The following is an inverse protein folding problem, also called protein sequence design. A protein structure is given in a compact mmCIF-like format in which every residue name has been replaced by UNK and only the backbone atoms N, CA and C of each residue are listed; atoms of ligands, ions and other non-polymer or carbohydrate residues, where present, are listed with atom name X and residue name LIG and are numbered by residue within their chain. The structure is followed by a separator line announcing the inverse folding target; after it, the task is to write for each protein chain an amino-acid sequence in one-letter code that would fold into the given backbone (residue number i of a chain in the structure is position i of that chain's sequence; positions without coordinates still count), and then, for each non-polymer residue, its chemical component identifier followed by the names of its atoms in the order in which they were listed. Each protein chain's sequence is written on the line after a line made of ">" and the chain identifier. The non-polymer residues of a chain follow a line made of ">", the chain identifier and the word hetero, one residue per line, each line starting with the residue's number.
data_IF_136241351585
#
_entry.id   IF_136241351585
#
_cell.length_a   1.000
_cell.length_b   1.000
_cell.length_c   1.000
_cell.angle_alpha   90.00
_cell.angle_beta   90.00
_cell.angle_gamma   90.00
#
_symmetry.space_group_name_H-M   'P 1'
#
loop_
_entity.id
_entity.type
_entity.pdbx_description
1 polymer ?
#
# COMPACT_ATOMS: atom_id res chain seq x y z
N UNK A 1 41.81 3.95 -38.19
CA UNK A 1 40.91 5.40 -38.26
C UNK A 1 40.95 5.26 -36.83
N UNK A 2 41.06 7.03 -36.20
CA UNK A 2 40.64 7.29 -34.82
C UNK A 2 39.22 6.94 -34.85
N UNK A 3 38.52 6.30 -33.89
CA UNK A 3 37.33 5.89 -33.90
C UNK A 3 36.52 7.56 -34.05
N UNK A 4 35.28 8.05 -34.51
CA UNK A 4 34.65 9.17 -33.93
C UNK A 4 34.21 9.54 -32.60
N UNK A 5 34.24 8.11 -31.74
CA UNK A 5 33.83 8.77 -30.62
C UNK A 5 34.86 8.89 -29.62
N UNK A 6 36.42 8.60 -29.69
CA UNK A 6 37.08 9.16 -29.61
C UNK A 6 37.46 10.57 -29.05
N UNK A 7 37.48 11.05 -30.22
CA UNK A 7 37.09 12.42 -31.03
C UNK A 7 36.28 13.41 -30.37
N UNK A 8 35.07 12.75 -29.87
CA UNK A 8 34.27 13.17 -29.21
C UNK A 8 34.14 13.24 -28.35
N UNK A 9 34.88 12.38 -27.58
CA UNK A 9 35.72 12.10 -25.97
C UNK A 9 36.16 13.67 -25.53
N UNK A 10 37.65 13.60 -26.32
CA UNK A 10 38.48 14.50 -26.59
C UNK A 10 37.68 15.76 -26.15
N UNK A 11 36.84 16.01 -27.05
CA UNK A 11 36.52 17.59 -26.99
C UNK A 11 35.46 17.78 -26.12
N UNK A 12 34.78 17.02 -25.77
CA UNK A 12 34.03 17.02 -24.13
C UNK A 12 34.68 16.78 -23.26
N UNK A 13 36.08 16.65 -22.83
CA UNK A 13 36.81 16.78 -22.08
C UNK A 13 37.76 17.90 -22.07
N UNK A 14 37.47 18.49 -23.09
CA UNK A 14 38.17 20.22 -23.01
C UNK A 14 37.37 21.32 -22.43
N UNK A 15 36.25 21.03 -23.01
CA UNK A 15 35.04 21.71 -22.66
C UNK A 15 34.09 21.55 -21.23
N UNK A 16 34.83 20.86 -20.04
CA UNK A 16 34.09 20.33 -19.16
C UNK A 16 33.39 20.74 -18.17
N UNK A 17 33.16 22.24 -17.86
CA UNK A 17 32.45 23.34 -17.19
C UNK A 17 31.00 23.13 -18.13
N UNK A 18 31.00 23.14 -19.60
CA UNK A 18 29.49 23.18 -20.03
C UNK A 18 29.06 21.55 -19.73
N UNK A 19 30.21 20.56 -20.73
CA UNK A 19 30.01 18.85 -20.71
C UNK A 19 29.08 18.50 -19.27
N UNK A 20 29.42 19.33 -18.04
CA UNK A 20 28.75 18.84 -16.93
C UNK A 20 27.38 19.33 -16.32
N UNK A 21 27.88 20.05 -16.90
CA UNK A 21 26.10 21.18 -16.26
C UNK A 21 25.37 20.73 -17.34
N UNK A 22 25.20 20.32 -18.75
CA UNK A 22 25.00 19.54 -19.99
C UNK A 22 23.87 18.01 -18.74
N UNK A 23 25.45 17.35 -18.15
CA UNK A 23 24.99 16.02 -17.87
C UNK A 23 23.90 16.29 -16.45
N UNK A 24 24.23 17.07 -15.98
CA UNK A 24 23.60 16.79 -14.72
C UNK A 24 21.82 17.98 -15.03
N UNK A 25 21.74 18.68 -15.89
CA UNK A 25 20.57 18.92 -16.44
C UNK A 25 19.65 18.01 -17.23
N UNK A 26 20.64 16.85 -17.73
CA UNK A 26 19.63 15.73 -18.16
C UNK A 26 19.32 14.64 -17.29
N UNK A 27 20.54 14.55 -16.16
CA UNK A 27 20.28 13.54 -15.35
C UNK A 27 19.02 14.04 -14.04
N UNK A 28 19.32 15.69 -13.77
CA UNK A 28 17.82 15.65 -12.85
C UNK A 28 16.67 16.10 -13.84
N UNK A 29 16.22 15.76 -15.29
CA UNK A 29 15.00 15.77 -15.71
C UNK A 29 14.95 14.09 -16.03
N UNK A 30 15.92 13.28 -16.33
CA UNK A 30 15.62 12.03 -16.06
C UNK A 30 15.05 11.40 -14.57
N UNK A 31 15.59 12.00 -13.71
CA UNK A 31 15.23 11.25 -12.55
C UNK A 31 13.98 12.10 -11.91
N UNK A 32 14.03 13.03 -11.70
CA UNK A 32 12.77 13.47 -11.31
C UNK A 32 11.37 12.85 -12.15
N UNK A 33 11.41 12.81 -13.61
CA UNK A 33 10.44 12.05 -14.08
C UNK A 33 10.10 10.55 -14.14
N UNK A 34 11.72 9.72 -13.81
CA UNK A 34 11.06 8.57 -12.78
C UNK A 34 10.67 8.26 -11.66
N UNK A 35 10.88 9.85 -10.61
CA UNK A 35 10.79 9.85 -9.53
C UNK A 35 9.00 10.06 -9.68
N UNK A 36 8.69 10.83 -10.21
CA UNK A 36 6.93 10.47 -9.97
C UNK A 36 6.42 10.01 -10.49
N UNK A 37 6.99 9.33 -11.62
CA UNK A 37 6.22 8.24 -12.33
C UNK A 37 6.10 6.77 -11.26
N UNK A 38 7.12 6.62 -10.30
CA UNK A 38 7.07 5.59 -9.38
C UNK A 38 6.32 6.18 -8.15
N UNK A 39 6.22 7.53 -7.81
CA UNK A 39 5.27 7.73 -6.63
C UNK A 39 4.01 8.04 -6.99
N UNK A 40 3.47 8.32 -8.60
CA UNK A 40 2.33 7.68 -8.85
C UNK A 40 1.55 6.35 -8.64
N UNK A 41 2.52 5.39 -9.37
CA UNK A 41 2.17 4.18 -9.02
C UNK A 41 2.32 3.98 -7.77
N UNK A 42 3.14 4.10 -6.58
CA UNK A 42 2.73 3.75 -5.17
C UNK A 42 1.65 4.29 -4.44
N UNK A 43 1.29 5.68 -4.56
CA UNK A 43 0.26 6.26 -4.55
C UNK A 43 -0.77 5.79 -4.95
N UNK A 44 -1.34 5.65 -5.90
CA UNK A 44 -2.39 4.53 -6.48
C UNK A 44 -2.19 3.41 -6.12
N UNK A 45 -1.71 2.60 -5.92
CA UNK A 45 -1.15 1.11 -5.06
C UNK A 45 -1.73 1.53 -3.31
N UNK A 46 -1.44 2.32 -2.63
CA UNK A 46 -1.62 3.06 -1.79
C UNK A 46 -3.29 3.75 -1.56
N UNK A 47 -3.94 4.46 -2.15
CA UNK A 47 -5.26 4.49 -2.23
C UNK A 47 -5.85 3.31 -2.61
N UNK A 48 -5.60 2.61 -3.57
CA UNK A 48 -6.34 1.19 -4.00
C UNK A 48 -6.81 0.37 -2.86
N UNK A 49 -5.55 0.28 -1.71
CA UNK A 49 -5.32 -0.75 -0.85
C UNK A 49 -6.05 0.34 0.09
N UNK A 50 -6.23 1.53 0.25
CA UNK A 50 -6.93 1.84 1.57
C UNK A 50 -8.72 1.87 1.12
N UNK A 51 -8.97 2.16 0.00
CA UNK A 51 -10.41 1.79 -0.85
C UNK A 51 -10.82 0.53 -0.71
N UNK A 52 -9.46 -0.60 -1.05
CA UNK A 52 -10.06 -1.72 -0.63
C UNK A 52 -10.47 -2.95 0.78
N UNK A 53 -9.59 -2.00 1.84
CA UNK A 53 -9.39 -1.93 3.24
C UNK A 53 -10.98 -1.27 3.58
N UNK A 54 -11.48 -0.04 2.97
CA UNK A 54 -12.76 0.49 2.93
C UNK A 54 -13.74 -0.34 2.61
N UNK A 55 -13.92 -0.88 1.43
CA UNK A 55 -15.17 -1.03 0.58
C UNK A 55 -14.57 -3.10 -0.31
N UNK A 56 -15.08 -3.41 1.02
CA UNK A 56 -15.71 -4.75 0.45
C UNK A 56 -16.73 -5.15 1.35
N UNK A 57 -17.32 -4.13 1.80
CA UNK A 57 -18.99 -3.87 2.30
C UNK A 57 -19.44 -2.55 1.83
N UNK A 58 -20.67 -2.68 2.13
CA UNK A 58 -21.22 -1.22 1.61
C UNK A 58 -21.81 -0.31 2.86
N UNK A 59 -21.83 -1.02 4.04
CA UNK A 59 -22.08 -0.55 5.12
C UNK A 59 -21.33 -1.28 6.34
N UNK A 60 -20.63 -0.58 7.34
CA UNK A 60 -20.39 -0.85 9.02
C UNK A 60 -20.90 -0.33 9.67
N UNK A 61 -21.58 -1.87 10.69
CA UNK A 61 -22.34 -1.32 11.43
C UNK A 61 -21.53 -1.40 12.98
N UNK A 62 -21.11 -0.91 13.94
CA UNK A 62 -20.59 -1.14 15.05
C UNK A 62 -21.31 -0.81 16.48
N UNK A 63 -21.24 -1.62 17.63
CA UNK A 63 -21.83 -2.15 18.81
C UNK A 63 -23.24 -2.45 18.70
N UNK A 64 -23.49 -3.34 17.85
CA UNK A 64 -24.40 -3.96 18.06
C UNK A 64 -24.43 -5.43 18.75
N UNK A 65 -25.72 -5.83 19.41
CA UNK A 65 -25.93 -6.69 20.58
C UNK A 65 -25.72 -7.65 19.47
N UNK A 66 -26.32 -8.88 20.14
CA UNK A 66 -26.33 -10.70 19.14
C UNK A 66 -27.58 -10.36 18.66
N UNK A 67 -28.70 -9.90 19.00
CA UNK A 67 -29.57 -10.02 18.36
C UNK A 67 -29.99 -9.23 17.16
N UNK A 68 -29.56 -7.98 17.21
CA UNK A 68 -29.19 -7.33 16.33
C UNK A 68 -28.41 -7.56 15.28
N UNK A 69 -27.24 -8.09 15.56
CA UNK A 69 -26.19 -9.29 14.42
C UNK A 69 -27.35 -10.17 13.61
N UNK A 70 -27.89 -10.87 14.64
CA UNK A 70 -28.95 -11.98 13.91
C UNK A 70 -29.59 -11.72 13.22
N UNK A 71 -30.27 -10.19 13.60
CA UNK A 71 -31.24 -9.81 12.41
C UNK A 71 -31.03 -9.27 11.13
N UNK A 72 -29.15 -8.92 11.30
CA UNK A 72 -28.77 -8.27 9.98
C UNK A 72 -28.33 -9.57 9.24
N UNK A 73 -28.00 -10.18 10.00
CA UNK A 73 -26.77 -11.22 8.98
C UNK A 73 -27.85 -12.33 8.16
N UNK A 74 -29.23 -12.49 8.47
CA UNK A 74 -30.38 -12.98 8.06
C UNK A 74 -31.25 -12.49 7.33
N UNK A 75 -30.80 -11.17 6.96
CA UNK A 75 -31.99 -10.44 6.58
C UNK A 75 -31.77 -11.16 4.82
N UNK A 76 -32.49 -11.04 3.66
CA UNK A 76 -32.88 -11.15 2.75
C UNK A 76 -31.94 -10.09 2.25
N UNK A 77 -32.09 -9.01 1.87
CA UNK A 77 -31.60 -8.30 1.62
C UNK A 77 -30.05 -7.46 1.88
N UNK A 78 -29.33 -9.02 2.60
CA UNK A 78 -27.98 -8.89 2.90
C UNK A 78 -26.97 -10.08 2.42
N UNK A 79 -26.83 -9.73 1.01
CA UNK A 79 -26.34 -10.77 0.25
C UNK A 79 -24.67 -11.37 1.19
N UNK A 80 -24.22 -10.96 1.68
CA UNK A 80 -22.83 -11.27 2.28
C UNK A 80 -22.53 -10.59 3.85
N UNK A 81 -22.39 -11.30 4.74
CA UNK A 81 -21.72 -10.09 5.93
C UNK A 81 -20.49 -11.39 6.80
N UNK A 82 -19.75 -10.16 7.37
CA UNK A 82 -18.71 -10.34 8.20
C UNK A 82 -19.00 -10.00 9.82
N UNK A 83 -18.57 -11.07 10.48
CA UNK A 83 -18.96 -9.81 11.94
C UNK A 83 -17.50 -10.54 12.83
N UNK A 84 -16.86 -9.27 13.07
CA UNK A 84 -15.42 -9.04 14.14
C UNK A 84 -15.99 -8.29 15.79
N UNK A 85 -15.66 -9.18 16.26
CA UNK A 85 -15.43 -8.15 17.96
C UNK A 85 -13.52 -8.29 17.90
N UNK A 86 -13.58 -7.04 18.26
CA UNK A 86 -11.96 -6.41 18.66
C UNK A 86 -12.60 -6.20 20.26
N UNK A 87 -11.74 -7.11 21.03
CA UNK A 87 -11.26 -6.80 22.24
C UNK A 87 -9.98 -5.16 22.56
N UNK A 88 -10.56 -4.22 22.27
CA UNK A 88 -9.74 -3.32 22.24
C UNK A 88 -9.46 -2.66 23.55
N UNK A 89 -9.87 -3.24 24.52
CA UNK A 89 -9.56 -3.02 25.81
C UNK A 89 -8.37 -3.78 26.37
N UNK A 90 -8.16 -5.14 25.96
CA UNK A 90 -7.28 -5.74 26.31
C UNK A 90 -5.61 -5.79 25.74
N UNK A 91 -4.94 -5.32 26.56
CA UNK A 91 -3.45 -5.27 25.70
C UNK A 91 -2.76 -6.26 26.63
N UNK A 92 -2.41 -7.16 25.15
CA UNK A 92 -1.41 -8.00 25.79
C UNK A 92 0.15 -8.04 25.28
N UNK A 93 1.08 -7.72 26.28
CA UNK A 93 2.58 -7.83 26.30
C UNK A 93 2.86 -8.70 25.66
N UNK A 94 4.10 -8.92 24.39
CA UNK A 94 4.68 -9.96 24.21
C UNK A 94 6.12 -9.90 24.91
N UNK A 95 6.00 -11.16 25.68
CA UNK A 95 7.19 -11.61 26.53
C UNK A 95 8.79 -11.00 25.42
N UNK A 96 9.59 -10.48 26.15
CA UNK A 96 11.09 -9.92 25.15
C UNK A 96 10.56 -8.66 24.22
N UNK A 97 9.74 -8.01 24.61
CA UNK A 97 9.88 -7.19 23.64
C UNK A 97 8.94 -5.93 24.24
N UNK A 98 8.63 -4.52 23.38
CA UNK A 98 7.75 -3.85 23.79
C UNK A 98 6.96 -3.48 23.02
N UNK A 99 6.74 -4.92 22.38
CA UNK A 99 4.93 -5.04 21.49
C UNK A 99 3.74 -5.51 22.46
N UNK A 100 2.90 -4.44 21.64
CA UNK A 100 1.46 -5.68 22.42
C UNK A 100 0.61 -6.07 21.25
N UNK A 101 0.37 -6.65 21.29
CA UNK A 101 -1.06 -7.93 20.91
C UNK A 101 -2.23 -6.68 21.16
N UNK A 102 -2.84 -6.82 19.97
CA UNK A 102 -4.58 -6.74 19.71
C UNK A 102 -5.09 -8.44 19.74
N UNK A 103 -6.40 -8.58 20.25
CA UNK A 103 -7.50 -9.83 20.28
C UNK A 103 -8.40 -9.08 19.67
N UNK A 104 -8.56 -9.59 18.20
CA UNK A 104 -9.52 -9.89 17.53
C UNK A 104 -10.49 -11.26 17.35
N UNK A 105 -11.48 -11.41 17.65
CA UNK A 105 -12.06 -12.79 17.29
C UNK A 105 -13.48 -12.00 16.37
N UNK A 106 -13.06 -13.27 14.95
CA UNK A 106 -13.89 -13.04 13.69
C UNK A 106 -14.98 -14.50 13.45
N UNK A 107 -15.75 -14.16 13.14
CA UNK A 107 -16.51 -15.60 12.57
C UNK A 107 -15.54 -16.12 11.67
N UNK A 108 -15.68 -17.39 11.03
CA UNK A 108 -15.14 -18.37 9.80
C UNK A 108 -14.76 -17.00 8.83
N UNK A 109 -15.89 -16.63 8.40
CA UNK A 109 -16.21 -15.79 7.14
C UNK A 109 -15.22 -14.46 7.00
N UNK A 110 -15.37 -13.90 8.32
CA UNK A 110 -14.21 -12.44 8.32
C UNK A 110 -12.92 -12.97 8.21
N UNK A 111 -12.08 -14.21 8.72
CA UNK A 111 -11.02 -14.47 8.26
C UNK A 111 -10.38 -15.23 6.89
N UNK A 112 -11.98 -15.85 6.35
CA UNK A 112 -11.35 -16.17 4.77
C UNK A 112 -11.24 -14.87 4.12
N UNK A 113 -12.49 -13.55 4.22
CA UNK A 113 -12.29 -12.61 3.45
C UNK A 113 -10.52 -12.05 3.76
N UNK A 114 -10.22 -11.61 4.89
CA UNK A 114 -8.74 -11.39 5.56
C UNK A 114 -7.34 -12.08 4.57
N UNK A 115 -7.75 -13.09 4.76
CA UNK A 115 -6.22 -14.46 4.08
C UNK A 115 -6.17 -14.35 2.28
N UNK A 116 -7.61 -14.05 2.05
CA UNK A 116 -7.97 -13.76 0.46
C UNK A 116 -7.05 -12.30 -0.11
N UNK A 117 -7.46 -11.05 0.96
CA UNK A 117 -6.75 -10.06 0.63
C UNK A 117 -5.15 -10.17 0.85
N UNK A 118 -4.87 -10.56 1.63
CA UNK A 118 -3.10 -11.05 1.36
C UNK A 118 -2.58 -11.51 0.63
N UNK A 119 -3.34 -12.69 0.06
CA UNK A 119 -2.69 -13.46 -1.13
C UNK A 119 -2.49 -13.01 -2.25
N UNK A 120 -3.00 -11.60 -2.20
CA UNK A 120 -2.42 -10.74 -3.47
C UNK A 120 -1.03 -10.39 -3.57
N UNK A 121 0.18 -10.72 -3.30
CA UNK A 121 1.34 -10.34 -3.33
C UNK A 121 2.40 -11.29 -3.83
#
# INVERSE_FOLDING_TARGET
>A
MKSYIELSSKYMRENKKRTVLTILGVALATVLIFAIGTFLFSFKDTMLLQERNASDYEFKLSKLNNEQVDKIANNVEVKDSSIYTADTETIYPINGTDRTAYISKGDKRYYEKIRLNYEIE
#
